data_IF_972045482146
#
_entry.id   IF_972045482146
#
_cell.length_a   1.000
_cell.length_b   1.000
_cell.length_c   1.000
_cell.angle_alpha   90.00
_cell.angle_beta   90.00
_cell.angle_gamma   90.00
#
_symmetry.space_group_name_H-M   'P 1'
#
loop_
_entity.id
_entity.type
_entity.pdbx_description
1 polymer ?
#
# COMPACT_ATOMS: atom_id res chain seq x y z
N UNK A 1 24.26 62.43 14.21
CA UNK A 1 22.95 62.11 14.05
C UNK A 1 23.31 60.27 13.89
N UNK A 2 22.35 59.60 15.05
CA UNK A 2 22.32 58.69 15.11
C UNK A 2 21.85 57.45 14.20
N UNK A 3 21.77 55.84 14.44
CA UNK A 3 21.67 55.11 13.39
C UNK A 3 22.30 54.77 12.45
N UNK A 4 22.41 53.04 12.51
CA UNK A 4 22.01 52.05 13.12
C UNK A 4 22.91 50.77 13.04
N UNK A 5 23.19 50.20 14.16
CA UNK A 5 23.41 48.70 13.93
C UNK A 5 23.63 47.92 15.51
N UNK A 6 23.35 47.25 15.33
CA UNK A 6 23.63 46.22 16.18
C UNK A 6 23.91 44.30 15.94
N UNK A 7 24.74 43.38 16.08
CA UNK A 7 24.23 42.14 16.35
C UNK A 7 25.41 41.35 15.32
N UNK A 8 27.10 41.23 15.34
CA UNK A 8 27.54 40.62 16.52
C UNK A 8 28.29 39.38 15.83
N UNK A 9 28.88 38.95 15.83
CA UNK A 9 30.53 38.03 15.90
C UNK A 9 29.87 36.69 15.21
N UNK A 10 30.96 36.69 14.22
CA UNK A 10 32.15 37.04 13.65
C UNK A 10 32.86 36.55 15.10
N UNK A 11 32.78 35.14 15.55
CA UNK A 11 33.94 34.72 16.74
C UNK A 11 33.90 33.52 16.11
N UNK A 12 34.93 32.62 16.27
CA UNK A 12 35.49 31.25 16.30
C UNK A 12 35.21 30.22 14.77
N UNK A 13 35.76 30.75 13.53
CA UNK A 13 36.99 30.17 13.14
C UNK A 13 38.41 30.25 13.82
N UNK A 14 37.90 29.16 15.02
CA UNK A 14 39.42 28.55 15.14
C UNK A 14 39.47 26.86 16.25
N UNK A 15 38.63 26.33 15.85
CA UNK A 15 38.81 24.90 17.00
C UNK A 15 38.05 23.90 16.00
N UNK A 16 38.49 23.03 15.22
CA UNK A 16 38.10 21.68 14.75
C UNK A 16 39.33 21.39 13.30
N UNK A 17 40.87 21.65 13.57
CA UNK A 17 42.18 21.37 12.94
C UNK A 17 42.74 20.90 13.84
N UNK A 18 42.57 20.27 15.10
CA UNK A 18 43.26 19.39 15.69
C UNK A 18 42.63 17.69 15.53
N UNK A 19 43.97 17.38 15.01
CA UNK A 19 44.69 16.00 13.97
C UNK A 19 44.66 15.18 15.18
N UNK A 20 43.51 14.56 16.15
CA UNK A 20 43.46 13.14 16.49
C UNK A 20 44.20 11.99 16.29
N UNK A 21 44.69 11.69 15.59
CA UNK A 21 44.95 10.13 15.15
C UNK A 21 45.14 9.16 15.97
N UNK A 22 43.66 8.63 16.62
CA UNK A 22 43.80 7.43 17.75
C UNK A 22 42.81 7.61 18.45
N UNK A 23 41.61 6.99 17.82
CA UNK A 23 40.52 6.16 18.51
C UNK A 23 38.75 6.12 18.00
N UNK A 24 38.55 5.14 17.65
CA UNK A 24 37.26 4.21 17.77
C UNK A 24 36.73 4.37 16.53
N UNK A 25 36.99 3.52 15.69
CA UNK A 25 36.39 2.36 15.35
C UNK A 25 34.55 2.25 15.42
N UNK A 26 34.10 1.64 14.31
CA UNK A 26 32.96 0.85 13.78
C UNK A 26 31.72 2.49 13.65
N UNK A 27 31.83 2.38 12.64
CA UNK A 27 30.64 1.71 12.04
C UNK A 27 30.36 2.39 10.28
N UNK A 28 30.56 1.42 9.40
CA UNK A 28 30.07 1.99 7.92
C UNK A 28 29.00 2.38 7.77
N UNK A 29 28.41 3.30 7.96
CA UNK A 29 26.99 4.02 7.57
C UNK A 29 26.48 3.33 6.18
N UNK A 30 26.28 1.80 5.69
CA UNK A 30 25.79 1.25 4.59
C UNK A 30 24.35 1.17 5.23
N UNK A 31 23.69 2.18 5.38
CA UNK A 31 22.30 1.98 5.03
C UNK A 31 21.87 1.21 4.03
N UNK A 32 21.52 0.19 4.62
CA UNK A 32 21.37 -1.43 4.13
C UNK A 32 19.91 -1.38 4.79
N UNK A 33 18.67 -0.63 3.87
CA UNK A 33 17.44 -0.73 3.62
C UNK A 33 17.94 -2.26 2.93
N UNK A 34 18.12 -3.10 4.52
CA UNK A 34 17.30 -4.69 4.01
C UNK A 34 16.62 -4.59 3.62
N UNK A 35 15.60 -4.75 2.49
CA UNK A 35 14.39 -4.71 1.91
C UNK A 35 14.05 -6.97 2.09
N UNK A 36 13.61 -6.47 3.35
CA UNK A 36 13.00 -7.95 3.72
C UNK A 36 11.73 -7.70 2.47
N UNK A 37 11.39 -8.47 1.87
CA UNK A 37 10.32 -8.04 0.80
C UNK A 37 9.34 -9.06 2.46
N UNK A 38 8.55 -7.97 2.91
CA UNK A 38 7.31 -8.35 4.50
C UNK A 38 6.55 -8.64 3.11
N UNK A 39 5.42 -9.53 3.43
CA UNK A 39 4.30 -10.25 3.24
C UNK A 39 3.28 -9.18 3.02
N UNK A 40 3.21 -7.69 3.74
CA UNK A 40 2.98 -6.71 3.47
C UNK A 40 3.17 -5.93 2.33
N UNK A 41 4.63 -5.44 2.03
CA UNK A 41 4.96 -4.89 0.72
C UNK A 41 4.62 -6.21 -0.29
N UNK A 42 4.01 -7.08 -0.21
CA UNK A 42 3.72 -8.59 -1.36
C UNK A 42 2.55 -7.36 -1.72
N UNK A 43 1.07 -7.90 -0.31
CA UNK A 43 -0.10 -7.29 -0.41
C UNK A 43 -0.24 -6.44 -1.15
N UNK A 44 0.77 -4.84 -0.60
CA UNK A 44 0.68 -3.89 -1.24
C UNK A 44 1.29 -3.86 -2.73
N UNK A 45 2.18 -4.50 -3.43
CA UNK A 45 2.34 -4.66 -4.69
C UNK A 45 0.98 -5.22 -5.31
N UNK A 46 0.56 -6.12 -5.37
CA UNK A 46 -0.74 -6.81 -5.71
C UNK A 46 -2.14 -5.89 -5.48
N UNK A 47 -2.27 -5.03 -4.66
CA UNK A 47 -3.32 -3.96 -4.38
C UNK A 47 -2.83 -3.18 -5.92
N UNK A 48 -1.83 -2.31 -5.80
CA UNK A 48 -1.57 -1.45 -6.88
C UNK A 48 -1.58 -2.18 -8.54
N UNK A 49 -1.40 -3.47 -8.61
CA UNK A 49 -1.78 -4.15 -9.75
C UNK A 49 -2.94 -4.54 -9.93
N UNK A 50 -4.04 -4.67 -9.16
CA UNK A 50 -4.81 -4.83 -9.13
C UNK A 50 -6.02 -3.28 -9.54
N UNK A 51 -5.33 -2.25 -8.90
CA UNK A 51 -5.65 -1.06 -9.51
C UNK A 51 -5.30 -0.10 -10.42
N UNK A 52 -4.06 -0.79 -11.32
CA UNK A 52 -3.55 -0.49 -12.56
C UNK A 52 -4.44 -1.24 -13.32
N UNK A 53 -5.22 -2.71 -13.40
CA UNK A 53 -5.31 -3.29 -14.20
C UNK A 53 -7.21 -2.74 -14.19
N UNK A 54 -7.69 -2.59 -13.14
CA UNK A 54 -9.12 -1.57 -12.96
C UNK A 54 -9.28 -0.32 -13.78
N UNK A 55 -7.83 0.75 -14.19
CA UNK A 55 -7.89 1.54 -14.55
C UNK A 55 -7.39 1.38 -16.40
N UNK A 56 -6.55 0.16 -16.39
CA UNK A 56 -6.39 0.29 -17.51
C UNK A 56 -7.87 -0.65 -18.62
N UNK A 57 -9.00 -1.36 -18.24
CA UNK A 57 -9.80 -1.79 -18.30
C UNK A 57 -11.10 -0.54 -18.48
N UNK A 58 -10.80 0.22 -17.54
CA UNK A 58 -11.60 1.58 -17.33
C UNK A 58 -13.06 1.27 -16.76
N UNK A 59 -12.66 0.11 -16.02
CA UNK A 59 -13.35 -0.26 -14.62
C UNK A 59 -13.41 0.34 -13.69
N UNK A 60 -12.41 0.84 -13.13
CA UNK A 60 -12.08 2.09 -12.36
C UNK A 60 -12.85 3.56 -12.50
N UNK A 61 -13.92 3.78 -11.24
CA UNK A 61 -14.92 4.61 -10.91
C UNK A 61 -14.23 5.92 -10.91
N UNK A 62 -14.58 7.00 -10.92
CA UNK A 62 -13.79 8.03 -10.29
C UNK A 62 -14.78 8.51 -9.59
N UNK A 63 -16.16 8.44 -8.95
CA UNK A 63 -17.00 8.63 -8.09
C UNK A 63 -17.57 7.98 -7.68
N UNK A 64 -17.68 7.78 -6.16
CA UNK A 64 -18.17 6.61 -5.30
C UNK A 64 -19.34 6.53 -5.24
N UNK A 65 -19.71 5.46 -5.02
CA UNK A 65 -21.19 5.02 -5.31
C UNK A 65 -21.91 5.58 -3.88
N UNK A 66 -23.14 5.94 -4.04
CA UNK A 66 -24.18 6.08 -2.81
C UNK A 66 -23.70 5.74 -1.05
N UNK A 67 -23.83 6.80 -0.39
CA UNK A 67 -23.28 6.19 1.43
C UNK A 67 -24.36 5.00 1.45
N UNK A 68 -25.48 4.98 1.18
CA UNK A 68 -26.38 3.53 1.28
C UNK A 68 -26.25 2.50 0.98
N UNK A 69 -25.32 2.40 -0.25
CA UNK A 69 -24.79 1.54 -1.05
C UNK A 69 -23.90 0.88 0.33
N UNK A 70 -23.19 1.07 0.34
CA UNK A 70 -22.20 0.53 1.72
C UNK A 70 -22.73 0.40 3.01
N UNK A 71 -24.40 0.52 3.57
CA UNK A 71 -24.77 0.43 4.71
C UNK A 71 -25.85 -1.35 4.57
N UNK A 72 -25.09 -1.88 3.54
CA UNK A 72 -26.13 -2.89 3.29
C UNK A 72 -25.60 -4.01 4.25
N UNK A 73 -26.38 -5.17 4.96
CA UNK A 73 -26.19 -5.67 5.80
C UNK A 73 -25.92 -7.27 5.19
N UNK A 74 -25.81 -7.35 4.18
CA UNK A 74 -25.79 -7.76 2.85
C UNK A 74 -23.50 -8.62 2.80
N UNK A 75 -23.38 -9.50 3.01
CA UNK A 75 -21.78 -9.90 2.96
C UNK A 75 -21.42 -9.17 2.16
N UNK A 76 -20.74 -8.83 2.04
CA UNK A 76 -20.04 -7.99 0.30
C UNK A 76 -20.61 -6.72 -0.04
N UNK A 77 -21.50 -6.49 0.57
CA UNK A 77 -22.90 -5.98 0.08
C UNK A 77 -23.54 -6.10 -0.95
N UNK A 78 -23.68 -7.30 -1.60
CA UNK A 78 -24.08 -7.73 -3.03
C UNK A 78 -24.87 -7.19 -3.74
N UNK A 79 -25.90 -6.97 -2.70
CA UNK A 79 -27.40 -6.29 -3.45
C UNK A 79 -27.36 -4.54 -3.78
N UNK A 80 -25.99 -3.96 -3.24
CA UNK A 80 -26.29 -2.44 -3.68
C UNK A 80 -24.86 -1.93 -4.22
N UNK A 81 -23.37 -2.62 -4.34
CA UNK A 81 -22.81 -3.02 -5.03
C UNK A 81 -22.18 -3.93 -6.24
N UNK A 82 -21.85 -3.50 -7.27
CA UNK A 82 -21.00 -4.60 -8.06
C UNK A 82 -20.13 -5.17 -7.36
N UNK A 83 -19.44 -5.42 -8.06
CA UNK A 83 -17.83 -6.66 -7.88
C UNK A 83 -17.03 -5.28 -8.08
N UNK A 84 -16.88 -4.95 -8.90
CA UNK A 84 -15.76 -3.99 -9.14
C UNK A 84 -15.93 -2.49 -8.23
N UNK A 85 -17.04 -2.06 -7.87
CA UNK A 85 -17.48 -1.19 -7.05
C UNK A 85 -16.81 -1.65 -5.39
N UNK A 86 -17.14 -2.43 -4.97
CA UNK A 86 -16.94 -3.04 -3.74
C UNK A 86 -15.46 -3.38 -3.68
N UNK A 87 -14.90 -4.06 -4.89
CA UNK A 87 -13.31 -4.16 -4.93
C UNK A 87 -12.09 -2.72 -4.94
N UNK A 88 -12.71 -1.50 -5.89
CA UNK A 88 -12.17 0.05 -5.26
C UNK A 88 -12.56 0.40 -4.31
N UNK A 89 -13.49 0.55 -3.44
CA UNK A 89 -14.20 1.09 -2.65
C UNK A 89 -13.97 0.17 -1.07
N UNK A 90 -14.57 -1.04 -0.86
CA UNK A 90 -14.21 -1.67 0.18
C UNK A 90 -13.19 -2.47 0.14
N UNK A 91 -12.79 -2.96 -0.60
CA UNK A 91 -11.61 -4.08 -0.57
C UNK A 91 -10.02 -3.09 -0.49
N UNK A 92 -10.12 -2.65 -1.39
CA UNK A 92 -8.24 -1.76 -1.45
C UNK A 92 -8.28 -1.02 -0.42
N UNK A 93 -8.99 -0.23 -0.10
CA UNK A 93 -8.53 0.55 1.06
C UNK A 93 -8.62 0.34 2.31
N UNK A 94 -9.92 -0.69 2.86
CA UNK A 94 -9.98 -1.91 3.60
C UNK A 94 -8.11 -2.43 3.59
N UNK A 95 -7.66 -3.05 3.29
CA UNK A 95 -6.47 -3.83 2.80
C UNK A 95 -5.29 -2.90 2.94
N UNK A 96 -4.78 -1.64 2.44
CA UNK A 96 -4.63 -0.93 3.05
C UNK A 96 -4.47 -0.07 4.58
N UNK A 97 -5.54 0.40 4.98
CA UNK A 97 -5.67 0.65 6.23
C UNK A 97 -4.96 -0.44 7.30
N UNK A 98 -5.27 -1.79 7.16
CA UNK A 98 -4.85 -3.40 7.70
C UNK A 98 -3.29 -2.58 7.67
N UNK A 99 -2.84 -2.49 6.77
CA UNK A 99 -1.13 -2.72 5.91
C UNK A 99 -0.19 -1.32 6.77
N UNK A 100 -1.34 -0.56 6.70
CA UNK A 100 -0.84 0.92 7.14
C UNK A 100 -0.54 0.69 9.01
N UNK A 101 -1.70 0.07 9.08
CA UNK A 101 -1.87 -0.30 11.17
C UNK A 101 -0.68 -0.91 11.78
N UNK A 102 -0.11 -2.22 10.65
CA UNK A 102 0.72 -3.01 10.66
C UNK A 102 -0.06 -4.24 11.26
N UNK A 103 -1.41 -4.16 11.49
CA UNK A 103 -2.55 -5.60 11.66
C UNK A 103 -2.24 -6.68 10.85
N UNK A 104 -2.32 -7.72 11.72
CA UNK A 104 -2.03 -9.34 11.32
C UNK A 104 -3.06 -8.96 9.79
N UNK A 105 -2.44 -9.87 8.83
CA UNK A 105 -3.07 -9.93 7.75
C UNK A 105 -4.14 -11.37 8.07
N UNK A 106 -5.30 -10.89 7.55
CA UNK A 106 -6.12 -12.19 7.71
C UNK A 106 -5.72 -13.91 6.94
N UNK A 107 -5.75 -15.13 8.36
CA UNK A 107 -5.52 -16.01 7.33
C UNK A 107 -6.08 -16.80 6.41
N UNK A 108 -7.53 -16.67 6.50
CA UNK A 108 -8.64 -17.06 5.70
C UNK A 108 -8.90 -16.06 4.29
N UNK A 109 -8.45 -15.54 3.38
CA UNK A 109 -8.73 -14.39 3.03
C UNK A 109 -8.66 -14.90 1.20
N UNK A 110 -9.31 -14.98 0.83
CA UNK A 110 -10.14 -15.53 -0.83
C UNK A 110 -10.83 -14.66 -1.35
N UNK A 111 -10.88 -13.87 -2.33
CA UNK A 111 -11.60 -13.21 -3.14
C UNK A 111 -11.98 -13.76 -4.59
N UNK A 112 -10.63 -14.36 -5.42
CA UNK A 112 -11.10 -14.90 -7.04
C UNK A 112 -12.19 -15.49 -6.87
N UNK A 113 -12.65 -17.15 -5.94
CA UNK A 113 -13.84 -17.78 -6.21
C UNK A 113 -14.93 -16.89 -6.19
N UNK A 114 -15.26 -15.82 -5.48
CA UNK A 114 -16.53 -14.75 -5.66
C UNK A 114 -16.55 -13.87 -6.94
N UNK A 115 -15.51 -13.76 -7.51
CA UNK A 115 -15.46 -12.98 -8.93
C UNK A 115 -15.72 -14.11 -9.66
N UNK A 116 -15.24 -14.92 -9.59
CA UNK A 116 -15.24 -16.07 -10.62
C UNK A 116 -16.85 -16.61 -11.03
N UNK A 117 -17.71 -16.21 -10.39
CA UNK A 117 -19.14 -16.35 -10.24
C UNK A 117 -19.75 -14.83 -10.32
N UNK A 118 -19.28 -14.08 -9.78
CA UNK A 118 -20.02 -12.58 -9.92
C UNK A 118 -19.92 -12.14 -11.59
N UNK A 119 -18.28 -12.31 -12.00
CA UNK A 119 -18.45 -11.63 -13.17
C UNK A 119 -18.49 -13.11 -14.20
N UNK A 120 -19.49 -12.55 -15.44
CA UNK A 120 -19.92 -13.21 -16.40
C UNK A 120 -19.00 -13.83 -17.50
N UNK A 121 -18.91 -14.91 -18.12
CA UNK A 121 -18.24 -15.74 -18.84
C UNK A 121 -17.06 -15.09 -19.91
N UNK A 122 -18.39 -14.03 -20.07
CA UNK A 122 -18.04 -12.92 -21.28
C UNK A 122 -17.60 -11.73 -21.07
N UNK A 123 -17.21 -11.57 -20.19
CA UNK A 123 -16.65 -10.43 -19.81
C UNK A 123 -14.96 -10.04 -20.29
N UNK A 124 -14.58 -9.35 -20.72
CA UNK A 124 -13.15 -9.04 -21.63
C UNK A 124 -12.40 -9.05 -20.31
N UNK A 125 -12.33 -8.57 -19.24
CA UNK A 125 -11.42 -8.97 -17.96
C UNK A 125 -11.55 -9.44 -16.99
N UNK A 126 -12.47 -10.81 -17.40
CA UNK A 126 -12.83 -11.87 -16.40
C UNK A 126 -11.18 -12.47 -15.99
N UNK A 127 -11.21 -12.89 -17.17
CA UNK A 127 -9.98 -14.20 -17.35
C UNK A 127 -8.23 -13.39 -16.19
N UNK A 128 -8.08 -11.83 -16.67
CA UNK A 128 -7.05 -11.19 -16.15
C UNK A 128 -7.15 -10.79 -14.90
N UNK A 129 -8.47 -10.31 -14.51
CA UNK A 129 -9.05 -10.24 -13.01
C UNK A 129 -8.74 -10.92 -12.04
N UNK A 130 -9.52 -12.27 -12.62
CA UNK A 130 -9.29 -13.71 -11.82
C UNK A 130 -7.56 -13.91 -11.45
N UNK A 131 -6.75 -13.92 -12.81
CA UNK A 131 -5.56 -13.74 -12.39
C UNK A 131 -5.12 -13.14 -11.59
N UNK A 132 -4.96 -11.99 -11.08
CA UNK A 132 -4.37 -10.62 -10.56
C UNK A 132 -5.23 -11.23 -9.13
N UNK A 133 -6.32 -11.17 -9.05
CA UNK A 133 -7.17 -11.81 -7.61
C UNK A 133 -6.38 -13.35 -7.01
N UNK A 134 -6.65 -13.96 -7.66
CA UNK A 134 -5.39 -15.36 -7.62
C UNK A 134 -4.47 -15.34 -6.47
N UNK A 135 -3.55 -14.48 -7.20
CA UNK A 135 -1.90 -13.71 -7.00
C UNK A 135 -2.64 -13.28 -5.66
N UNK A 136 -3.11 -12.07 -5.70
CA UNK A 136 -3.58 -11.45 -4.27
C UNK A 136 -3.75 -12.76 -3.08
N UNK A 137 -4.60 -13.74 -3.53
CA UNK A 137 -5.19 -14.75 -2.37
C UNK A 137 -3.77 -15.16 -2.11
N UNK A 138 -3.22 -15.66 -2.93
CA UNK A 138 -2.08 -17.18 -3.05
C UNK A 138 -1.19 -15.84 -1.93
N UNK A 139 -0.58 -14.68 -1.79
CA UNK A 139 -0.20 -14.07 -1.34
C UNK A 139 -0.51 -14.33 0.91
N UNK A 140 -1.75 -14.16 0.78
CA UNK A 140 -2.66 -14.99 2.29
C UNK A 140 -2.57 -16.25 2.35
N UNK A 141 -2.47 -17.34 1.60
CA UNK A 141 -2.58 -18.68 1.80
C UNK A 141 -0.76 -18.84 2.27
N UNK A 142 0.06 -18.45 2.35
CA UNK A 142 1.40 -18.13 2.98
C UNK A 142 2.11 -19.39 2.53
N UNK A 143 3.69 -19.60 2.41
CA UNK A 143 4.32 -20.98 1.57
C UNK A 143 4.47 -21.94 2.54
N UNK A 144 2.88 -22.01 3.09
CA UNK A 144 3.34 -23.20 4.23
C UNK A 144 2.12 -23.80 4.88
N UNK A 145 2.20 -25.12 2.79
CA UNK A 145 1.40 -25.67 2.67
C UNK A 145 2.28 -26.68 2.39
#
# INVERSE_FOLDING_TARGET
MLRNEPGALFLQCSLFLFLSPAMLCCAPFTFSVEVTMTQHDSVRARLHAIEALLRQHQLWQETAPQPEAFASTQPFCLDTLAPFEWLQWVLIPRMHALLDGGHPLPQAFAVAPYYEMALDATHPARDVMLIELEKLDAVFAGEDA
#
